data_IF_996928083021
#
_entry.id   IF_996928083021
#
_cell.length_a   1.000
_cell.length_b   1.000
_cell.length_c   1.000
_cell.angle_alpha   90.00
_cell.angle_beta   90.00
_cell.angle_gamma   90.00
#
_symmetry.space_group_name_H-M   'P 1'
#
loop_
_entity.id
_entity.type
_entity.pdbx_description
1 polymer ?
#
# COMPACT_ATOMS: atom_id res chain seq x y z
N UNK A 1 9.69 28.00 18.98
CA UNK A 1 10.11 28.06 17.45
C UNK A 1 8.90 27.03 17.20
N UNK A 2 8.42 28.15 15.59
CA UNK A 2 7.33 27.75 14.90
C UNK A 2 7.01 26.60 13.81
N UNK A 3 6.09 25.72 14.26
CA UNK A 3 6.19 24.34 14.13
C UNK A 3 6.04 24.13 12.51
N UNK A 4 5.36 25.15 12.01
CA UNK A 4 4.53 25.18 10.38
C UNK A 4 5.84 25.38 9.57
N UNK A 5 6.42 26.44 10.25
CA UNK A 5 7.98 27.15 9.16
C UNK A 5 9.17 25.64 8.90
N UNK A 6 9.14 24.90 10.50
CA UNK A 6 10.00 23.73 10.02
C UNK A 6 9.28 22.94 9.22
N UNK A 7 7.76 22.43 9.19
CA UNK A 7 7.30 21.67 8.73
C UNK A 7 7.63 21.89 6.69
N UNK A 8 6.80 23.15 7.26
CA UNK A 8 7.01 23.94 5.61
C UNK A 8 8.66 23.73 4.72
N UNK A 9 9.34 23.55 5.79
CA UNK A 9 10.90 23.43 5.16
C UNK A 9 11.05 22.36 4.74
N UNK A 10 11.08 21.31 5.50
CA UNK A 10 10.79 19.31 5.29
C UNK A 10 10.03 19.58 3.73
N UNK A 11 8.98 19.59 4.00
CA UNK A 11 8.13 19.77 2.94
C UNK A 11 8.81 20.59 1.25
N UNK A 12 9.62 21.45 1.55
CA UNK A 12 10.37 21.99 0.17
C UNK A 12 11.15 21.04 -0.22
N UNK A 13 12.46 20.76 0.85
CA UNK A 13 13.45 19.76 0.73
C UNK A 13 13.00 18.72 0.18
N UNK A 14 12.46 17.99 0.22
CA UNK A 14 11.80 16.79 -0.30
C UNK A 14 11.10 16.95 -1.66
N UNK A 15 10.53 17.70 -1.81
CA UNK A 15 9.94 18.39 -3.19
C UNK A 15 10.78 19.01 -4.67
N UNK A 16 12.49 19.17 -3.82
CA UNK A 16 13.24 18.99 -4.44
C UNK A 16 14.25 17.95 -5.18
N UNK A 17 14.14 17.00 -4.88
CA UNK A 17 14.40 15.84 -5.64
C UNK A 17 13.60 15.21 -6.47
N UNK A 18 12.99 15.50 -7.29
CA UNK A 18 12.20 14.53 -7.94
C UNK A 18 12.34 15.57 -9.42
N UNK A 19 13.29 16.49 -9.78
CA UNK A 19 13.15 16.93 -11.00
C UNK A 19 14.79 16.43 -11.89
N UNK A 20 15.40 15.12 -10.78
CA UNK A 20 16.85 15.42 -11.24
C UNK A 20 16.98 13.74 -11.98
N UNK A 21 15.75 13.11 -13.05
CA UNK A 21 16.34 12.26 -13.69
C UNK A 21 16.06 12.12 -15.16
N UNK A 22 16.62 13.07 -15.18
CA UNK A 22 17.00 12.86 -17.00
C UNK A 22 18.12 11.88 -17.72
N UNK A 23 17.37 11.24 -18.50
CA UNK A 23 18.34 9.61 -18.38
C UNK A 23 19.56 9.84 -19.53
N UNK A 24 20.39 8.99 -19.49
CA UNK A 24 21.03 8.81 -20.70
C UNK A 24 20.96 6.75 -19.82
N UNK A 25 21.06 6.54 -21.47
CA UNK A 25 21.77 5.05 -21.99
C UNK A 25 22.89 4.54 -21.72
N UNK A 26 22.82 3.19 -21.28
CA UNK A 26 24.24 2.22 -21.74
C UNK A 26 24.72 1.45 -20.22
N UNK A 27 24.41 0.23 -19.68
CA UNK A 27 25.56 -0.48 -19.87
C UNK A 27 25.01 -2.32 -19.88
N UNK A 28 24.38 -2.69 -20.82
CA UNK A 28 23.99 -4.53 -21.03
C UNK A 28 25.38 -5.13 -20.31
N UNK A 29 25.02 -5.74 -19.12
CA UNK A 29 25.61 -7.11 -19.02
C UNK A 29 25.04 -7.50 -17.05
N UNK A 30 24.14 -8.68 -17.57
CA UNK A 30 24.23 -9.25 -16.42
C UNK A 30 23.21 -10.54 -17.00
N UNK A 31 24.47 -11.60 -17.03
CA UNK A 31 24.62 -13.03 -17.09
C UNK A 31 23.54 -13.34 -16.39
N UNK A 32 22.24 -14.55 -16.80
CA UNK A 32 21.60 -15.10 -16.41
C UNK A 32 22.25 -16.38 -15.22
N UNK A 33 21.58 -16.92 -14.34
CA UNK A 33 21.14 -18.66 -14.31
C UNK A 33 19.99 -18.93 -14.70
N UNK A 34 19.22 -19.45 -15.46
CA UNK A 34 18.24 -20.24 -15.49
C UNK A 34 17.63 -20.84 -14.68
N UNK A 35 16.91 -20.32 -13.63
CA UNK A 35 16.08 -21.78 -12.79
C UNK A 35 14.74 -21.77 -13.01
N UNK A 36 14.74 -22.46 -14.01
CA UNK A 36 13.15 -23.55 -14.30
C UNK A 36 12.86 -23.97 -13.47
N UNK A 37 11.80 -24.13 -12.91
CA UNK A 37 10.96 -24.67 -12.72
C UNK A 37 9.01 -24.29 -12.36
N UNK A 38 8.60 -24.74 -13.68
CA UNK A 38 7.36 -24.29 -13.76
C UNK A 38 6.26 -24.24 -12.30
N UNK A 39 5.89 -23.35 -12.00
CA UNK A 39 5.01 -23.49 -10.67
C UNK A 39 3.55 -24.14 -11.64
N UNK A 40 3.03 -24.98 -11.45
CA UNK A 40 1.89 -25.67 -12.13
C UNK A 40 0.86 -25.00 -10.97
N UNK A 41 0.02 -24.36 -11.25
CA UNK A 41 -1.04 -23.22 -10.39
C UNK A 41 -2.23 -23.58 -10.49
N UNK A 42 -2.39 -25.17 -9.71
CA UNK A 42 -3.33 -26.25 -9.97
C UNK A 42 -4.43 -25.49 -9.26
N UNK A 43 -5.59 -25.19 -9.86
CA UNK A 43 -6.82 -24.22 -9.42
C UNK A 43 -7.52 -25.85 -9.13
N UNK A 44 -8.16 -25.78 -7.81
CA UNK A 44 -8.47 -26.99 -7.50
C UNK A 44 -9.84 -26.12 -8.39
N UNK A 45 -10.30 -27.33 -9.37
CA UNK A 45 -11.57 -27.72 -9.77
C UNK A 45 -13.04 -27.73 -8.97
N UNK A 46 -13.75 -27.37 -8.64
CA UNK A 46 -14.37 -27.93 -7.38
C UNK A 46 -15.59 -28.38 -8.64
N UNK A 47 -15.64 -29.70 -8.07
CA UNK A 47 -16.52 -31.00 -8.85
C UNK A 47 -18.13 -30.49 -8.81
N UNK A 48 -18.86 -29.71 -9.53
CA UNK A 48 -20.55 -29.69 -9.41
C UNK A 48 -20.52 -30.62 -9.60
N UNK A 49 -21.04 -31.57 -8.30
CA UNK A 49 -21.73 -33.32 -8.64
C UNK A 49 -23.53 -32.82 -9.35
N UNK A 50 -23.48 -33.31 -10.32
CA UNK A 50 -24.53 -33.51 -11.12
C UNK A 50 -26.01 -34.16 -9.85
N UNK A 51 -26.48 -33.18 -9.75
CA UNK A 51 -27.83 -33.40 -9.10
C UNK A 51 -28.73 -32.93 -9.45
N UNK A 52 -29.59 -33.51 -10.19
CA UNK A 52 -30.70 -33.67 -10.77
C UNK A 52 -31.93 -33.56 -9.01
N UNK A 53 -32.52 -32.10 -9.10
CA UNK A 53 -33.66 -31.96 -8.31
C UNK A 53 -33.61 -30.37 -8.42
N UNK A 54 -35.27 -30.36 -9.24
CA UNK A 54 -36.03 -29.29 -9.21
C UNK A 54 -36.48 -28.91 -7.90
N UNK A 55 -36.44 -27.38 -7.71
CA UNK A 55 -37.53 -26.29 -7.21
C UNK A 55 -37.85 -24.88 -7.60
N UNK A 56 -38.44 -24.46 -8.41
CA UNK A 56 -39.20 -23.65 -8.25
C UNK A 56 -38.59 -22.26 -7.71
N UNK A 57 -39.27 -21.20 -8.32
CA UNK A 57 -39.76 -19.80 -8.60
C UNK A 57 -39.31 -19.27 -7.10
N UNK A 58 -38.41 -18.15 -7.65
CA UNK A 58 -38.58 -16.77 -6.88
C UNK A 58 -37.79 -15.49 -7.39
N UNK A 59 -38.64 -15.21 -8.48
CA UNK A 59 -38.27 -14.13 -9.32
C UNK A 59 -39.20 -13.02 -8.15
N UNK A 60 -37.93 -12.39 -8.06
CA UNK A 60 -37.61 -10.56 -7.65
C UNK A 60 -37.17 -9.30 -8.72
N UNK A 61 -38.35 -9.06 -9.29
CA UNK A 61 -38.27 -8.43 -10.90
C UNK A 61 -37.17 -6.99 -10.68
N UNK A 62 -36.21 -6.48 -11.32
CA UNK A 62 -36.67 -5.17 -11.94
C UNK A 62 -36.28 -5.71 -13.54
N UNK A 63 -37.51 -5.23 -14.18
CA UNK A 63 -37.32 -5.43 -15.79
C UNK A 63 -36.48 -3.80 -16.17
N UNK A 64 -35.76 -4.17 -17.14
CA UNK A 64 -35.09 -3.09 -17.09
C UNK A 64 -34.22 -3.02 -18.77
N UNK A 65 -34.45 -2.99 -19.61
CA UNK A 65 -34.22 -2.59 -21.13
C UNK A 65 -33.21 -3.39 -21.97
N UNK A 66 -33.29 -4.29 -22.51
CA UNK A 66 -32.63 -4.79 -24.17
C UNK A 66 -31.42 -3.71 -24.47
N UNK A 67 -30.57 -4.43 -24.87
CA UNK A 67 -29.63 -3.94 -26.15
C UNK A 67 -29.52 -3.17 -26.79
N UNK A 68 -28.31 -2.37 -26.45
CA UNK A 68 -27.59 -1.60 -27.53
C UNK A 68 -26.09 -1.64 -27.58
N UNK A 69 -25.48 -2.28 -28.77
CA UNK A 69 -23.88 -2.41 -28.68
C UNK A 69 -23.28 -1.52 -29.20
N UNK A 70 -23.28 0.06 -28.68
CA UNK A 70 -22.90 0.94 -29.69
C UNK A 70 -22.24 1.89 -28.88
N UNK A 71 -20.80 1.85 -28.25
CA UNK A 71 -19.88 2.57 -28.19
C UNK A 71 -18.59 1.90 -27.77
N UNK A 72 -17.71 1.52 -28.52
CA UNK A 72 -15.96 1.91 -28.99
C UNK A 72 -15.73 2.84 -27.89
N UNK A 73 -15.59 2.56 -26.49
CA UNK A 73 -15.02 3.15 -25.78
C UNK A 73 -13.29 2.95 -25.94
N UNK A 74 -12.94 3.79 -26.95
CA UNK A 74 -11.07 3.86 -27.05
C UNK A 74 -10.68 3.32 -25.88
N UNK A 75 -10.58 2.16 -25.14
CA UNK A 75 -10.84 1.84 -23.89
C UNK A 75 -9.14 1.86 -23.52
N UNK A 76 -8.70 2.54 -22.96
CA UNK A 76 -6.88 2.56 -22.25
C UNK A 76 -6.98 0.73 -22.00
N UNK A 77 -5.77 0.07 -22.51
CA UNK A 77 -5.90 -1.29 -21.85
C UNK A 77 -5.93 -1.58 -20.19
N UNK A 78 -7.33 -1.85 -19.77
CA UNK A 78 -7.35 -1.74 -18.27
C UNK A 78 -6.76 -3.01 -18.00
N UNK A 79 -5.57 -2.88 -16.82
CA UNK A 79 -4.82 -4.03 -16.35
C UNK A 79 -5.73 -5.19 -15.95
N UNK A 80 -5.25 -6.43 -16.76
CA UNK A 80 -6.05 -8.11 -15.94
C UNK A 80 -6.24 -8.16 -14.52
N UNK A 81 -7.58 -8.53 -14.28
CA UNK A 81 -8.08 -8.71 -12.85
C UNK A 81 -6.73 -9.53 -12.17
N UNK A 82 -5.99 -10.38 -12.95
CA UNK A 82 -4.87 -11.05 -12.04
C UNK A 82 -3.67 -10.05 -11.96
N UNK A 83 -3.46 -9.10 -12.42
CA UNK A 83 -2.37 -7.99 -12.65
C UNK A 83 -2.87 -7.20 -11.19
N UNK A 84 -4.10 -6.88 -11.09
CA UNK A 84 -4.93 -6.01 -10.54
C UNK A 84 -4.48 -6.82 -8.75
N UNK A 85 -4.92 -8.51 -8.64
CA UNK A 85 -4.63 -8.75 -7.70
C UNK A 85 -3.51 -9.23 -6.91
N UNK A 86 -2.23 -8.81 -8.17
CA UNK A 86 -1.07 -9.30 -7.52
C UNK A 86 -0.22 -7.75 -7.29
N UNK A 87 -0.66 -6.57 -7.62
CA UNK A 87 -0.40 -5.55 -7.29
C UNK A 87 -0.91 -5.37 -5.95
N UNK A 88 -2.28 -5.57 -5.73
CA UNK A 88 -2.90 -5.66 -4.13
C UNK A 88 -2.58 -6.28 -3.24
N UNK A 89 -2.07 -7.39 -3.16
CA UNK A 89 -1.12 -8.65 -2.43
C UNK A 89 0.13 -7.52 -2.20
N UNK A 90 0.71 -7.42 -3.05
CA UNK A 90 2.53 -6.50 -2.79
C UNK A 90 2.06 -5.01 -1.90
N UNK A 91 0.91 -4.38 -2.32
CA UNK A 91 0.61 -3.16 -1.47
C UNK A 91 -0.03 -3.61 0.04
N UNK A 92 -0.70 -5.04 0.27
CA UNK A 92 -0.46 -5.21 1.38
C UNK A 92 0.52 -5.46 2.42
N UNK A 93 1.45 -6.36 1.74
CA UNK A 93 2.80 -6.32 2.21
C UNK A 93 3.40 -5.33 2.55
N UNK A 94 3.47 -4.38 1.65
CA UNK A 94 4.04 -2.94 1.81
C UNK A 94 3.51 -2.16 2.99
N UNK A 95 1.71 -2.49 3.35
CA UNK A 95 1.04 -1.70 4.25
C UNK A 95 1.71 -2.11 5.86
N UNK A 96 1.85 -3.87 5.78
CA UNK A 96 2.24 -4.32 6.70
C UNK A 96 3.69 -3.87 7.30
N UNK A 97 4.84 -4.08 6.72
CA UNK A 97 6.24 -3.40 6.60
C UNK A 97 6.18 -1.80 7.50
N UNK A 98 5.28 -1.08 6.63
CA UNK A 98 4.99 0.15 7.63
C UNK A 98 4.42 0.22 8.66
N UNK A 99 3.40 -0.83 9.11
CA UNK A 99 2.54 -0.63 10.25
C UNK A 99 4.12 -1.17 11.80
N UNK A 100 4.62 -2.47 11.05
CA UNK A 100 5.71 -2.86 11.93
C UNK A 100 6.62 -1.87 12.23
N UNK A 101 7.21 -1.18 11.31
CA UNK A 101 7.99 0.26 11.71
C UNK A 101 7.70 1.30 12.40
N UNK A 102 5.93 1.54 12.20
CA UNK A 102 5.36 2.06 13.20
C UNK A 102 5.56 2.20 14.66
N UNK A 103 5.60 0.56 14.82
CA UNK A 103 5.28 -0.27 16.03
C UNK A 103 6.43 -0.06 16.86
N UNK A 104 7.47 -0.10 16.30
CA UNK A 104 9.07 -0.44 16.29
C UNK A 104 9.49 1.36 16.54
N UNK A 105 8.79 1.89 16.19
CA UNK A 105 9.17 3.75 16.39
C UNK A 105 8.68 4.13 17.82
N UNK A 106 7.18 2.85 17.93
CA UNK A 106 6.36 3.32 19.58
C UNK A 106 7.53 2.85 21.20
N UNK A 107 8.13 2.53 20.40
CA UNK A 107 8.89 1.26 21.34
C UNK A 107 10.14 2.29 22.06
N UNK A 108 10.35 3.27 21.41
CA UNK A 108 11.52 4.13 21.59
C UNK A 108 10.97 5.72 22.55
N UNK A 109 9.21 5.40 22.52
CA UNK A 109 8.88 6.70 22.95
C UNK A 109 8.32 6.18 24.36
N UNK A 110 9.32 7.38 25.27
CA UNK A 110 8.39 7.27 26.97
C UNK A 110 7.11 6.99 26.93
N UNK A 111 7.33 6.31 27.94
CA UNK A 111 5.66 5.82 28.51
C UNK A 111 5.14 7.28 29.14
N UNK A 112 5.42 8.35 29.57
CA UNK A 112 4.35 9.24 29.57
C UNK A 112 3.67 9.98 28.18
N UNK A 113 3.96 9.58 27.11
CA UNK A 113 3.29 10.02 25.79
C UNK A 113 1.93 9.04 25.93
N UNK A 114 2.44 7.77 26.59
CA UNK A 114 1.39 7.19 25.70
C UNK A 114 0.26 6.94 27.34
N UNK A 115 -0.79 8.06 27.24
CA UNK A 115 -1.40 8.41 28.61
C UNK A 115 -2.34 7.25 28.19
N UNK A 116 -2.50 6.74 29.56
CA UNK A 116 -3.81 5.40 29.86
C UNK A 116 -3.71 4.04 28.85
N UNK A 117 -2.34 3.75 29.16
CA UNK A 117 -2.54 2.60 28.14
C UNK A 117 -3.26 2.35 26.96
N UNK A 118 -3.44 3.58 26.51
CA UNK A 118 -3.66 3.09 25.06
C UNK A 118 -2.97 3.35 23.97
N UNK A 119 -2.95 2.42 22.82
CA UNK A 119 -2.23 2.55 21.99
C UNK A 119 -1.91 4.08 21.29
N UNK A 120 -1.22 4.49 21.03
CA UNK A 120 -0.83 5.63 20.35
C UNK A 120 -1.21 5.41 18.53
N UNK A 121 -2.24 7.12 18.55
CA UNK A 121 -2.20 6.98 16.79
C UNK A 121 -1.07 6.77 15.71
N UNK A 122 -1.08 7.02 14.83
CA UNK A 122 -0.40 7.03 13.63
C UNK A 122 0.10 8.78 14.19
N UNK A 123 -0.58 9.25 13.41
CA UNK A 123 -0.21 10.72 13.94
C UNK A 123 0.15 11.45 15.19
N UNK A 124 -0.04 11.11 16.43
CA UNK A 124 0.32 10.76 17.40
C UNK A 124 1.72 10.47 18.62
N UNK A 125 2.42 8.99 17.52
CA UNK A 125 3.50 8.64 17.29
C UNK A 125 4.75 9.75 16.38
N UNK A 126 3.84 9.99 15.25
CA UNK A 126 4.76 10.91 14.42
C UNK A 126 5.02 12.33 15.25
N UNK A 127 3.99 12.95 16.06
CA UNK A 127 4.20 14.38 16.47
C UNK A 127 5.12 14.02 17.94
N UNK A 128 5.06 12.59 18.32
CA UNK A 128 5.60 13.13 20.06
C UNK A 128 7.27 12.54 19.54
N UNK A 129 7.39 11.10 18.21
CA UNK A 129 8.95 11.57 18.00
C UNK A 129 9.40 12.65 17.61
N UNK A 130 9.09 13.42 17.11
CA UNK A 130 9.40 14.89 16.69
C UNK A 130 9.66 15.69 18.05
N UNK A 131 8.67 15.68 18.85
CA UNK A 131 8.73 16.50 19.91
C UNK A 131 10.09 15.66 20.81
N UNK A 132 10.06 14.48 20.68
CA UNK A 132 11.29 13.67 21.84
C UNK A 132 12.66 13.68 21.01
N UNK A 133 12.87 13.88 19.72
CA UNK A 133 14.00 14.41 19.26
C UNK A 133 14.17 15.60 19.65
N UNK A 134 14.07 16.72 19.44
CA UNK A 134 14.22 18.25 19.56
C UNK A 134 14.25 17.85 21.43
N UNK A 135 13.46 17.47 22.64
CA UNK A 135 14.06 17.37 23.54
C UNK A 135 15.82 16.36 24.07
N UNK A 136 15.96 15.62 23.01
CA UNK A 136 16.95 14.92 23.21
C UNK A 136 18.11 15.82 22.66
N UNK A 137 18.07 16.34 21.88
CA UNK A 137 18.64 17.04 20.63
C UNK A 137 19.12 18.60 21.88
N UNK A 138 18.29 19.60 22.49
CA UNK A 138 18.74 20.50 23.51
C UNK A 138 18.85 19.84 24.72
N UNK A 139 18.95 18.62 25.39
CA UNK A 139 19.33 17.98 26.31
C UNK A 139 20.87 17.63 25.94
N UNK A 140 21.54 17.45 25.00
CA UNK A 140 23.15 17.31 24.21
C UNK A 140 23.44 18.11 23.58
N UNK A 141 22.61 19.12 23.47
CA UNK A 141 23.60 20.65 23.56
C UNK A 141 23.55 21.80 24.20
N UNK A 142 22.98 21.60 25.46
CA UNK A 142 23.35 22.19 27.16
C UNK A 142 24.50 21.64 27.94
N UNK A 143 24.82 19.83 27.27
CA UNK A 143 25.94 19.75 27.53
C UNK A 143 27.29 19.71 27.72
#
# INVERSE_FOLDING_TARGET
MDLEVVTAKILAEWKSHEGTFGGDQDSLQSTSPESSIDSMCSSPEMSYSSGHQEMKDFHFGFTGRRATPTAQRLGKPKMSTKRRVKASEREKMRMRSLAEALHHLRDYLPPDYSKRGQPLTKIQTLKYTIEYINKLSDILSRA
#
